data_IF_340286301180
#
_entry.id   IF_340286301180
#
_cell.length_a   1.000
_cell.length_b   1.000
_cell.length_c   1.000
_cell.angle_alpha   90.00
_cell.angle_beta   90.00
_cell.angle_gamma   90.00
#
_symmetry.space_group_name_H-M   'P 1'
#
loop_
_entity.id
_entity.type
_entity.pdbx_description
1 polymer ?
#
# COMPACT_ATOMS: atom_id res chain seq x y z
N UNK A 1 11.57 -34.86 -25.15
CA UNK A 1 10.88 -33.70 -26.20
C UNK A 1 9.90 -33.60 -24.57
N UNK A 2 9.25 -33.65 -23.58
CA UNK A 2 8.18 -33.25 -22.84
C UNK A 2 9.00 -32.47 -21.90
N UNK A 3 10.13 -33.04 -21.22
CA UNK A 3 11.14 -31.97 -20.09
C UNK A 3 11.12 -30.59 -20.76
N UNK A 4 11.52 -30.60 -22.09
CA UNK A 4 11.74 -29.66 -22.80
C UNK A 4 10.84 -28.72 -22.79
N UNK A 5 9.70 -29.02 -23.10
CA UNK A 5 8.32 -28.29 -23.24
C UNK A 5 8.01 -28.22 -21.48
N UNK A 6 7.85 -28.68 -20.90
CA UNK A 6 7.52 -28.37 -19.04
C UNK A 6 8.46 -26.84 -18.82
N UNK A 7 10.31 -27.27 -19.60
CA UNK A 7 11.06 -25.83 -19.27
C UNK A 7 10.76 -24.85 -19.76
N UNK A 8 10.44 -24.94 -21.06
CA UNK A 8 9.77 -23.64 -22.21
C UNK A 8 8.55 -23.41 -21.55
N UNK A 9 7.69 -24.01 -21.23
CA UNK A 9 6.37 -23.41 -20.12
C UNK A 9 6.21 -22.49 -19.26
N UNK A 10 7.51 -22.79 -18.35
CA UNK A 10 8.36 -22.27 -17.03
C UNK A 10 8.33 -21.32 -17.21
N UNK A 11 9.90 -21.07 -18.25
CA UNK A 11 10.11 -20.41 -18.35
C UNK A 11 9.45 -19.25 -19.42
N UNK A 12 8.78 -19.51 -19.68
CA UNK A 12 7.31 -18.17 -20.88
C UNK A 12 6.36 -17.76 -19.48
N UNK A 13 6.60 -18.49 -18.81
CA UNK A 13 5.62 -17.59 -16.97
C UNK A 13 6.47 -16.53 -15.97
N UNK A 14 7.68 -16.83 -16.01
CA UNK A 14 8.71 -16.19 -15.48
C UNK A 14 8.99 -14.96 -16.25
N UNK A 15 8.96 -15.24 -17.44
CA UNK A 15 9.39 -13.69 -18.94
C UNK A 15 7.50 -13.00 -18.39
N UNK A 16 6.65 -13.34 -17.85
CA UNK A 16 5.21 -12.60 -18.15
C UNK A 16 4.94 -12.01 -16.62
N UNK A 17 6.16 -12.40 -15.73
CA UNK A 17 6.06 -12.12 -14.11
C UNK A 17 5.70 -10.17 -14.63
N UNK A 18 4.72 -9.41 -14.52
CA UNK A 18 4.62 -8.40 -14.20
C UNK A 18 5.32 -7.59 -13.36
N UNK A 19 6.23 -5.91 -13.72
CA UNK A 19 6.93 -5.39 -12.98
C UNK A 19 6.09 -5.58 -11.32
N UNK A 20 6.91 -5.44 -10.13
CA UNK A 20 6.49 -5.88 -9.13
C UNK A 20 5.32 -4.11 -8.67
N UNK A 21 4.15 -4.45 -8.83
CA UNK A 21 3.05 -3.75 -8.39
C UNK A 21 3.33 -4.03 -6.84
N UNK A 22 3.40 -2.74 -6.13
CA UNK A 22 3.35 -2.20 -4.46
C UNK A 22 1.88 -2.99 -4.06
N UNK A 23 0.81 -2.24 -4.95
CA UNK A 23 -0.55 -2.68 -4.10
C UNK A 23 -1.56 -3.01 -5.25
N UNK A 24 -2.56 -3.89 -5.15
CA UNK A 24 -3.44 -4.12 -5.72
C UNK A 24 -4.23 -3.12 -6.06
N UNK A 25 -4.61 -2.78 -6.87
CA UNK A 25 -5.39 -1.39 -7.43
C UNK A 25 -7.00 -1.93 -7.98
N UNK A 26 -7.65 -0.57 -8.58
CA UNK A 26 -8.88 -1.15 -9.45
C UNK A 26 -9.08 -1.90 -10.81
N UNK A 27 -7.70 -2.59 -10.96
CA UNK A 27 -7.33 -2.61 -12.42
C UNK A 27 -7.83 -4.82 -11.87
N UNK A 28 -6.82 -4.83 -11.01
CA UNK A 28 -6.86 -6.17 -10.20
C UNK A 28 -8.28 -6.23 -9.68
N UNK A 29 -8.71 -5.25 -9.05
CA UNK A 29 -10.28 -5.41 -8.46
C UNK A 29 -11.09 -5.62 -9.80
N UNK A 30 -11.46 -5.22 -10.77
CA UNK A 30 -12.49 -5.74 -11.86
C UNK A 30 -12.15 -7.04 -12.22
N UNK A 31 -10.29 -7.10 -12.72
CA UNK A 31 -10.19 -8.62 -13.20
C UNK A 31 -10.77 -9.29 -12.63
N UNK A 32 -11.36 -9.36 -11.38
CA UNK A 32 -12.07 -10.40 -10.09
C UNK A 32 -12.93 -10.95 -11.65
N UNK A 33 -14.04 -9.96 -11.63
CA UNK A 33 -15.62 -9.43 -12.02
C UNK A 33 -14.83 -10.53 -13.79
N UNK A 34 -13.80 -10.16 -13.97
CA UNK A 34 -13.33 -10.73 -15.21
C UNK A 34 -13.38 -12.63 -15.84
N UNK A 35 -12.92 -12.75 -14.55
CA UNK A 35 -11.84 -14.24 -14.13
C UNK A 35 -12.78 -14.99 -13.14
N UNK A 36 -13.94 -14.31 -13.14
CA UNK A 36 -15.41 -15.01 -12.16
C UNK A 36 -16.51 -15.00 -13.75
N UNK A 37 -16.07 -14.58 -14.36
CA UNK A 37 -17.45 -14.50 -15.60
C UNK A 37 -18.48 -15.65 -15.36
N UNK A 38 -17.32 -16.81 -15.40
CA UNK A 38 -17.92 -18.23 -15.97
C UNK A 38 -18.65 -18.85 -14.68
N UNK A 39 -17.97 -18.16 -13.06
CA UNK A 39 -18.66 -18.71 -12.53
C UNK A 39 -18.31 -17.92 -11.05
N UNK A 40 -19.71 -17.56 -11.23
CA UNK A 40 -20.18 -15.76 -10.81
C UNK A 40 -20.09 -15.77 -9.05
N UNK A 41 -20.39 -17.55 -9.07
CA UNK A 41 -20.49 -17.49 -7.55
C UNK A 41 -19.12 -17.30 -6.54
N UNK A 42 -17.74 -17.43 -7.11
CA UNK A 42 -16.41 -17.02 -6.59
C UNK A 42 -16.36 -15.67 -6.61
N UNK A 43 -16.92 -14.77 -7.13
CA UNK A 43 -16.81 -13.21 -7.58
C UNK A 43 -16.87 -12.48 -6.06
N UNK A 44 -17.71 -12.61 -5.32
CA UNK A 44 -17.97 -12.52 -3.48
C UNK A 44 -17.12 -12.93 -3.06
N UNK A 45 -17.07 -14.51 -2.81
CA UNK A 45 -15.54 -14.71 -1.79
C UNK A 45 -14.67 -14.38 -2.61
N UNK A 46 -13.84 -14.03 -3.33
CA UNK A 46 -12.62 -14.00 -3.80
C UNK A 46 -12.42 -12.16 -3.22
N UNK A 47 -13.42 -11.27 -3.25
CA UNK A 47 -13.25 -9.96 -2.71
C UNK A 47 -13.10 -10.23 -1.26
N UNK A 48 -14.18 -10.58 -0.92
CA UNK A 48 -14.37 -11.40 0.76
C UNK A 48 -12.91 -11.27 0.95
N UNK A 49 -12.03 -11.97 0.84
CA UNK A 49 -10.84 -12.55 1.01
C UNK A 49 -9.73 -11.51 1.15
N UNK A 50 -10.15 -10.83 -0.35
CA UNK A 50 -8.84 -9.76 0.08
C UNK A 50 -9.04 -8.55 1.16
N UNK A 51 -10.14 -8.45 1.41
CA UNK A 51 -10.48 -7.29 1.90
C UNK A 51 -10.51 -7.73 3.83
N UNK A 52 -10.42 -9.01 3.66
CA UNK A 52 -11.01 -9.82 5.20
C UNK A 52 -8.91 -9.53 5.14
N UNK A 53 -8.17 -10.34 4.41
CA UNK A 53 -6.81 -10.21 4.80
C UNK A 53 -6.17 -8.88 5.00
N UNK A 54 -6.56 -7.36 4.23
CA UNK A 54 -6.30 -6.51 4.41
C UNK A 54 -6.77 -5.69 5.79
N UNK A 55 -7.79 -6.43 6.20
CA UNK A 55 -8.50 -5.83 8.07
C UNK A 55 -7.73 -6.78 8.76
N UNK A 56 -6.92 -7.50 8.52
CA UNK A 56 -6.52 -8.72 9.51
C UNK A 56 -4.97 -8.22 9.73
N UNK A 57 -4.68 -7.87 8.38
CA UNK A 57 -3.05 -6.74 8.28
C UNK A 57 -3.49 -5.80 9.16
N UNK A 58 -4.07 -4.71 8.94
CA UNK A 58 -4.27 -3.55 9.75
C UNK A 58 -4.65 -3.58 11.28
N UNK A 59 -5.48 -4.88 12.12
CA UNK A 59 -5.78 -5.63 13.14
C UNK A 59 -4.20 -5.91 13.81
N UNK A 60 -3.26 -6.64 12.67
CA UNK A 60 -1.92 -6.88 12.90
C UNK A 60 -0.94 -5.76 13.55
N UNK A 61 -1.29 -4.52 12.38
CA UNK A 61 -0.11 -3.23 12.54
C UNK A 61 -0.65 -2.38 14.09
N UNK A 62 -1.82 -2.48 14.35
CA UNK A 62 -2.91 -1.73 15.21
C UNK A 62 -2.74 -2.64 16.66
N UNK A 63 -2.04 -3.79 16.45
CA UNK A 63 -1.70 -5.05 17.71
C UNK A 63 0.09 -4.52 18.26
N UNK A 64 0.75 -4.84 17.21
CA UNK A 64 2.49 -4.48 17.02
C UNK A 64 2.34 -2.98 17.97
N UNK A 65 1.68 -2.10 17.04
CA UNK A 65 1.77 -0.45 17.70
C UNK A 65 1.29 -0.03 19.13
N UNK A 66 0.49 -1.23 19.71
CA UNK A 66 -0.56 -1.08 20.96
C UNK A 66 0.30 -1.28 21.58
N UNK A 67 1.38 -2.81 21.63
CA UNK A 67 2.22 -3.07 22.28
C UNK A 67 3.40 -2.13 23.13
N UNK A 68 3.40 -0.95 21.94
CA UNK A 68 4.91 -0.09 22.25
C UNK A 68 4.24 1.29 22.51
N UNK A 69 3.00 1.51 22.27
CA UNK A 69 2.10 2.77 22.76
C UNK A 69 0.69 2.86 21.93
N UNK A 70 0.22 2.71 23.42
CA UNK A 70 -1.49 2.50 23.23
C UNK A 70 -1.78 3.77 22.46
N UNK A 71 -1.68 4.68 22.59
CA UNK A 71 -2.39 6.15 22.65
C UNK A 71 -1.96 6.21 21.18
N UNK A 72 -1.05 6.35 20.54
CA UNK A 72 -0.43 6.17 19.15
C UNK A 72 -1.30 5.06 18.43
N UNK A 73 -1.44 4.41 18.92
CA UNK A 73 -2.35 3.31 18.06
C UNK A 73 -3.45 3.29 18.04
N UNK A 74 -4.27 3.75 19.02
CA UNK A 74 -5.71 4.06 19.25
C UNK A 74 -6.25 5.70 18.15
N UNK A 75 -5.03 6.24 18.30
CA UNK A 75 -4.85 7.49 17.23
C UNK A 75 -5.01 7.09 15.68
N UNK A 76 -3.66 6.52 15.34
CA UNK A 76 -3.73 6.14 14.07
C UNK A 76 -5.17 5.19 13.49
N UNK A 77 -5.29 4.51 14.50
CA UNK A 77 -6.21 3.28 13.25
C UNK A 77 -7.73 3.72 14.16
N UNK A 78 -7.89 4.58 13.94
CA UNK A 78 -9.42 5.30 15.01
C UNK A 78 -10.22 4.45 13.54
N UNK A 79 -11.70 4.09 14.32
CA UNK A 79 -12.39 3.00 13.51
C UNK A 79 -13.47 3.77 12.63
N UNK A 80 -12.57 3.91 11.03
CA UNK A 80 -13.47 4.31 10.29
C UNK A 80 -13.99 3.45 9.37
N UNK A 81 -12.91 2.39 8.80
CA UNK A 81 -13.67 0.69 8.46
C UNK A 81 -14.50 -0.10 9.29
N UNK A 82 -14.44 0.00 10.54
CA UNK A 82 -15.18 -0.81 11.22
C UNK A 82 -16.87 -0.78 11.72
N UNK A 83 -16.95 0.12 10.62
CA UNK A 83 -18.61 0.25 11.26
C UNK A 83 -19.24 -0.13 9.72
N UNK A 84 -18.97 -0.60 8.83
CA UNK A 84 -18.68 -1.32 7.60
C UNK A 84 -18.78 -2.81 7.55
N UNK A 85 -20.04 -3.50 7.46
CA UNK A 85 -19.82 -5.06 7.00
C UNK A 85 -18.78 -5.07 5.75
N UNK A 86 -18.13 -6.47 5.70
CA UNK A 86 -17.56 -6.59 4.52
C UNK A 86 -18.19 -6.28 2.85
N UNK A 87 -19.53 -6.71 3.11
CA UNK A 87 -20.23 -6.62 2.03
C UNK A 87 -20.70 -5.00 1.29
N UNK A 88 -20.72 -4.18 2.61
CA UNK A 88 -20.65 -2.80 1.99
C UNK A 88 -19.52 -2.75 1.66
N UNK A 89 -18.54 -2.78 2.18
CA UNK A 89 -17.26 -2.16 1.64
C UNK A 89 -16.31 -2.50 0.36
N UNK A 90 -16.72 -3.44 0.00
CA UNK A 90 -17.06 -3.99 -1.44
C UNK A 90 -17.79 -3.44 -2.18
N UNK A 91 -19.19 -2.90 -1.84
CA UNK A 91 -20.06 -2.36 -2.48
C UNK A 91 -19.44 -0.98 -2.79
N UNK A 92 -18.80 -0.25 -1.66
CA UNK A 92 -18.59 0.63 -1.81
C UNK A 92 -17.18 1.10 -3.15
N UNK A 93 -16.61 0.00 -2.78
CA UNK A 93 -15.59 0.16 -3.59
C UNK A 93 -15.39 -0.23 -5.03
N UNK A 94 -16.09 -0.93 -5.42
CA UNK A 94 -17.28 -1.89 -6.79
C UNK A 94 -17.65 -0.55 -7.29
N UNK A 95 -18.89 0.27 -6.27
CA UNK A 95 -18.87 1.93 -6.85
C UNK A 95 -17.46 2.81 -7.05
N UNK A 96 -16.25 2.94 -6.55
CA UNK A 96 -15.61 3.54 -6.30
C UNK A 96 -14.69 3.78 -7.73
N UNK A 97 -14.88 2.23 -8.00
CA UNK A 97 -13.90 1.49 -9.16
C UNK A 97 -14.72 2.09 -10.77
N UNK A 98 -15.84 2.11 -10.66
CA UNK A 98 -16.93 2.67 -11.50
C UNK A 98 -16.32 3.80 -12.61
N UNK A 99 -15.26 4.76 -11.96
CA UNK A 99 -14.79 5.87 -12.72
C UNK A 99 -13.07 5.71 -12.64
N UNK A 100 -12.63 5.23 -14.29
CA UNK A 100 -11.96 4.92 -14.83
C UNK A 100 -10.82 5.66 -13.82
N UNK A 101 -10.89 7.14 -13.89
CA UNK A 101 -9.77 7.81 -13.44
C UNK A 101 -9.44 7.50 -11.58
N UNK A 102 -9.96 6.19 -11.45
CA UNK A 102 -9.71 5.96 -9.77
C UNK A 102 -9.11 4.71 -9.96
N UNK A 103 -9.04 3.75 -10.70
CA UNK A 103 -8.56 2.45 -11.14
C UNK A 103 -6.78 2.42 -10.86
N UNK A 104 -6.30 3.23 -11.02
CA UNK A 104 -5.08 3.26 -10.41
C UNK A 104 -4.12 3.48 -9.13
N UNK A 105 -5.92 3.97 -8.19
CA UNK A 105 -5.82 3.70 -6.75
C UNK A 105 -5.64 2.90 -6.39
N UNK A 106 -4.95 2.24 -5.41
CA UNK A 106 -5.09 1.15 -4.35
C UNK A 106 -6.17 0.74 -3.90
N UNK A 107 -6.71 -0.25 -3.32
CA UNK A 107 -7.69 -0.58 -2.74
C UNK A 107 -7.55 -0.50 -1.27
N UNK A 108 -6.67 -0.12 -0.78
CA UNK A 108 -6.81 0.10 1.00
C UNK A 108 -7.24 1.76 0.45
N UNK A 109 -6.25 2.43 -0.12
CA UNK A 109 -7.21 4.07 -0.28
C UNK A 109 -8.54 4.21 -1.04
N UNK A 110 -8.72 3.45 -1.91
CA UNK A 110 -10.49 2.96 -1.84
C UNK A 110 -11.87 2.76 -0.84
N UNK A 111 -10.93 1.92 -0.14
CA UNK A 111 -12.20 1.31 1.35
C UNK A 111 -11.91 2.84 1.98
N UNK A 112 -10.61 3.61 2.40
CA UNK A 112 -11.19 4.26 3.31
C UNK A 112 -11.44 5.95 2.69
N UNK A 113 -11.30 5.76 1.44
CA UNK A 113 -12.31 7.07 0.48
C UNK A 113 -13.77 7.09 0.67
N UNK A 114 -14.20 5.70 0.25
CA UNK A 114 -15.43 5.19 0.34
C UNK A 114 -16.05 5.44 1.89
N UNK A 115 -14.84 4.61 2.73
CA UNK A 115 -15.59 4.79 4.25
C UNK A 115 -15.79 6.26 5.03
N UNK A 116 -14.82 6.85 4.55
CA UNK A 116 -15.06 8.59 4.98
C UNK A 116 -16.65 9.19 4.49
N UNK A 117 -16.51 9.07 3.04
CA UNK A 117 -17.77 9.66 1.65
C UNK A 117 -19.06 8.76 3.49
N UNK A 118 -19.20 7.79 3.15
CA UNK A 118 -20.34 7.11 3.72
C UNK A 118 -20.51 7.52 5.29
N UNK A 119 -19.65 7.50 5.25
CA UNK A 119 -19.33 8.18 7.17
C UNK A 119 -20.08 9.64 7.46
N UNK A 120 -20.51 10.18 6.54
CA UNK A 120 -20.78 11.68 5.87
C UNK A 120 -19.54 12.85 6.42
N UNK A 121 -18.83 12.43 6.21
CA UNK A 121 -17.19 13.32 6.16
C UNK A 121 -18.00 14.39 5.30
N UNK A 122 -17.30 16.17 5.05
CA UNK A 122 -17.74 16.66 4.09
C UNK A 122 -16.81 16.33 2.40
N UNK A 123 -16.97 17.44 2.06
CA UNK A 123 -16.63 16.11 0.13
C UNK A 123 -15.30 16.91 0.34
N UNK A 124 -15.18 17.99 0.40
CA UNK A 124 -13.80 18.94 0.90
C UNK A 124 -12.55 17.74 1.31
N UNK A 125 -13.05 17.23 2.66
CA UNK A 125 -12.46 16.28 3.21
C UNK A 125 -12.03 15.19 2.27
N UNK A 126 -13.01 14.73 2.01
CA UNK A 126 -13.15 13.20 0.73
C UNK A 126 -11.88 13.86 -0.06
N UNK A 127 -11.81 14.78 -1.00
CA UNK A 127 -11.44 15.14 -2.10
C UNK A 127 -9.77 15.93 -1.56
N UNK A 128 -9.38 16.18 -0.37
CA UNK A 128 -8.51 16.73 0.00
C UNK A 128 -8.17 15.13 -0.37
N UNK A 129 -8.08 14.11 0.90
CA UNK A 129 -7.62 12.89 1.15
C UNK A 129 -7.26 11.93 -0.49
N UNK A 130 -8.74 11.77 -1.43
CA UNK A 130 -8.54 11.14 -2.53
C UNK A 130 -7.43 11.75 -3.58
N UNK A 131 -6.86 13.20 -3.57
CA UNK A 131 -6.27 13.90 -4.05
C UNK A 131 -4.38 13.25 -3.24
N UNK A 132 -4.42 13.22 -2.12
CA UNK A 132 -3.16 12.88 -1.32
C UNK A 132 -2.90 11.70 -1.25
N UNK A 133 -4.10 10.74 -1.81
CA UNK A 133 -3.54 9.37 -2.12
C UNK A 133 -3.21 9.02 -3.39
N UNK A 134 -3.66 10.12 -4.23
CA UNK A 134 -3.16 9.98 -5.68
C UNK A 134 -1.57 10.69 -5.70
N UNK A 135 -1.43 12.06 -5.05
CA UNK A 135 -0.09 11.91 -5.21
C UNK A 135 0.85 11.37 -4.35
N UNK A 136 0.38 10.26 -3.55
CA UNK A 136 1.13 9.34 -2.89
C UNK A 136 0.86 8.40 -3.50
N UNK A 137 0.79 7.70 -4.05
CA UNK A 137 0.67 6.08 -5.14
C UNK A 137 1.57 6.96 -6.37
N UNK A 138 1.31 8.12 -6.88
CA UNK A 138 2.53 8.99 -8.12
C UNK A 138 3.68 9.24 -7.82
N UNK A 139 3.96 9.25 -6.65
CA UNK A 139 5.60 9.27 -5.41
C UNK A 139 6.18 8.46 -5.58
N UNK A 140 5.19 7.03 -5.14
CA UNK A 140 5.97 5.87 -4.95
C UNK A 140 6.43 4.80 -6.19
N UNK A 141 5.47 5.40 -7.31
CA UNK A 141 5.55 4.92 -8.40
C UNK A 141 6.77 5.17 -9.48
N UNK A 142 7.22 6.47 -9.59
CA UNK A 142 8.25 7.53 -9.52
C UNK A 142 9.34 6.73 -8.74
N UNK A 143 9.34 6.68 -7.74
CA UNK A 143 10.48 5.96 -6.50
C UNK A 143 11.33 4.60 -7.36
N UNK A 144 10.07 3.73 -7.50
CA UNK A 144 10.00 2.63 -7.88
C UNK A 144 10.65 2.50 -9.50
N UNK A 145 10.22 3.31 -10.19
CA UNK A 145 10.43 3.32 -11.97
C UNK A 145 12.70 4.03 -11.71
N UNK A 146 12.88 5.15 -10.46
CA UNK A 146 14.32 4.97 -10.74
C UNK A 146 15.39 4.03 -10.21
N UNK A 147 14.69 2.68 -9.61
CA UNK A 147 15.80 1.56 -9.32
C UNK A 147 16.41 1.32 -10.16
N UNK A 148 17.68 1.63 -10.46
CA UNK A 148 18.78 1.19 -11.67
C UNK A 148 18.69 -0.65 -11.50
N UNK A 149 18.63 -1.21 -12.44
CA UNK A 149 19.18 -2.27 -12.36
C UNK A 149 20.30 -3.09 -11.92
N UNK A 150 20.60 -3.75 -10.61
CA UNK A 150 21.72 -4.23 -9.96
C UNK A 150 21.90 -5.38 -10.60
N UNK A 151 23.04 -4.75 -11.64
CA UNK A 151 24.26 -5.94 -12.46
C UNK A 151 24.93 -6.45 -11.79
N UNK A 152 24.79 -7.59 -11.44
CA UNK A 152 25.90 -8.36 -10.16
C UNK A 152 26.30 -9.07 -10.99
N UNK A 153 27.77 -8.59 -11.78
CA UNK A 153 28.73 -9.16 -11.80
C UNK A 153 29.90 -9.65 -10.34
N UNK A 154 30.37 -10.70 -10.57
CA UNK A 154 30.81 -11.09 -9.15
C UNK A 154 32.05 -10.07 -8.89
N UNK A 155 32.35 -8.96 -8.02
CA UNK A 155 33.77 -8.81 -6.78
C UNK A 155 33.06 -8.53 -5.42
N UNK A 156 33.28 -9.03 -4.51
CA UNK A 156 33.77 -8.49 -3.31
C UNK A 156 32.71 -7.70 -2.37
N UNK A 157 31.80 -7.42 -2.04
CA UNK A 157 31.13 -6.88 -0.87
C UNK A 157 31.07 -5.24 -1.24
N UNK A 158 29.54 -5.12 -1.20
CA UNK A 158 29.37 -3.32 -1.44
C UNK A 158 29.94 -2.37 -1.06
N UNK A 159 30.10 -1.26 -2.11
CA UNK A 159 31.24 0.03 -1.01
C UNK A 159 30.03 0.38 -0.50
N UNK A 160 30.23 0.33 0.58
CA UNK A 160 29.24 1.47 0.90
C UNK A 160 29.43 2.99 1.12
N UNK A 161 28.11 3.81 1.01
CA UNK A 161 28.81 5.18 0.16
C UNK A 161 29.68 5.98 1.31
N UNK A 162 30.47 6.54 0.51
CA UNK A 162 31.37 7.46 1.36
C UNK A 162 30.58 8.56 2.30
N UNK A 163 30.87 8.18 3.23
CA UNK A 163 30.52 9.28 4.28
C UNK A 163 30.88 11.00 3.51
N UNK A 164 30.15 11.91 4.16
CA UNK A 164 30.14 13.13 3.56
C UNK A 164 31.47 13.62 4.67
N UNK A 165 32.29 14.44 3.87
CA UNK A 165 33.64 14.66 3.73
C UNK A 165 33.39 15.30 5.24
N UNK A 166 34.38 15.33 6.19
CA UNK A 166 34.16 15.68 7.65
C UNK A 166 34.15 17.46 7.80
N UNK A 167 32.92 17.62 7.75
CA UNK A 167 32.60 19.35 8.42
C UNK A 167 33.14 19.37 10.17
N UNK A 168 34.50 20.40 10.60
CA UNK A 168 34.79 20.07 11.74
C UNK A 168 33.74 20.83 12.53
N UNK A 169 33.11 20.43 13.44
CA UNK A 169 32.43 20.56 14.42
C UNK A 169 32.96 20.60 15.98
N UNK A 170 33.26 21.61 16.78
CA UNK A 170 34.02 21.31 18.21
C UNK A 170 33.30 20.62 18.81
N UNK A 171 33.94 20.32 20.29
CA UNK A 171 33.70 19.07 20.63
C UNK A 171 32.97 18.58 21.96
N UNK A 172 31.79 17.61 21.82
CA UNK A 172 31.07 16.84 23.02
C UNK A 172 29.73 17.41 23.09
N UNK A 173 28.58 17.01 22.83
CA UNK A 173 27.39 16.88 23.74
C UNK A 173 26.88 15.31 22.49
N UNK A 174 27.06 14.27 22.97
CA UNK A 174 26.14 13.24 22.98
C UNK A 174 25.06 13.35 23.27
N UNK A 175 24.24 13.44 22.15
CA UNK A 175 22.49 13.21 21.89
C UNK A 175 22.68 12.25 20.71
N UNK A 176 22.35 10.82 21.29
CA UNK A 176 21.23 9.92 20.77
C UNK A 176 20.19 10.43 19.70
N UNK A 177 20.00 10.42 17.92
CA UNK A 177 19.19 10.89 17.46
C UNK A 177 17.63 10.43 17.69
N UNK A 178 17.18 10.61 18.28
CA UNK A 178 15.52 10.28 18.16
C UNK A 178 15.09 10.50 16.94
N UNK A 179 14.40 9.68 16.34
CA UNK A 179 13.66 9.43 15.03
C UNK A 179 12.59 10.66 15.30
N UNK A 180 11.73 10.74 16.50
CA UNK A 180 10.61 11.59 16.90
C UNK A 180 10.71 12.35 17.53
N UNK A 181 10.08 13.76 17.15
CA UNK A 181 9.88 14.71 17.89
C UNK A 181 7.84 14.72 18.49
N UNK A 182 7.99 14.94 19.29
CA UNK A 182 6.42 15.21 19.75
C UNK A 182 6.29 16.53 19.67
N UNK A 183 7.03 17.30 19.56
CA UNK A 183 6.76 18.80 20.08
C UNK A 183 6.06 20.20 19.29
N UNK A 184 6.14 18.99 17.91
CA UNK A 184 5.33 20.35 16.66
C UNK A 184 4.16 20.02 16.51
N UNK A 185 3.31 20.22 18.13
CA UNK A 185 1.99 20.41 17.79
C UNK A 185 1.90 21.02 19.02
N UNK A 186 2.22 22.36 19.24
CA UNK A 186 1.78 23.20 19.99
C UNK A 186 1.74 24.44 19.68
N UNK A 187 0.33 24.32 18.92
CA UNK A 187 -0.92 25.47 18.91
C UNK A 187 -0.32 27.05 19.02
N UNK A 188 -1.07 27.94 18.02
CA UNK A 188 -2.17 28.48 18.61
C UNK A 188 -3.61 27.91 18.91
#
# INVERSE_FOLDING_TARGET
>A
MIRSLIFATALMTVLSAQSPKLFWDGYNWLEIDRLTREYPEFRLPMKRAYVRGLLNGRLYDHLQTRAADSALADSLFRDYLNRFTLDELIRGTDQFYQDPANRYLPIVSALVITSLGAVGFPDSIVAGYTQACRDWINYLTTLTAEEVPITIEGISRPALPKPPSEVYLPPAVRKVKQWYRPDSLILP
#
